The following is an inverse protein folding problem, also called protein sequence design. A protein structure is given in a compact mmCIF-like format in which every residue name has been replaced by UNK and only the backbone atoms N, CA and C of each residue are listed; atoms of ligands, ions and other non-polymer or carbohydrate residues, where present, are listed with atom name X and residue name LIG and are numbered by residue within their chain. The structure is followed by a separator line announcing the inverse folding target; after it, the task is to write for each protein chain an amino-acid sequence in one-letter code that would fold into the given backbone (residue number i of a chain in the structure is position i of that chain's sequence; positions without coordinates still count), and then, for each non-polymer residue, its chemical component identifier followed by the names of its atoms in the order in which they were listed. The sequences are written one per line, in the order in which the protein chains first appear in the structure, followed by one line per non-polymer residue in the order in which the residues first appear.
data_IF_340307825739
#
_entry.id   IF_340307825739
#
_cell.length_a   1.000
_cell.length_b   1.000
_cell.length_c   1.000
_cell.angle_alpha   90.00
_cell.angle_beta   90.00
_cell.angle_gamma   90.00
#
_symmetry.space_group_name_H-M   'P 1'
#
loop_
_entity.id
_entity.type
_entity.pdbx_description
1 polymer ?
#
# COMPACT_ATOMS: atom_id res chain seq x y z
N UNK A 1 -1.95 13.64 13.96
CA UNK A 1 -2.84 12.23 13.39
C UNK A 1 -1.69 11.92 12.47
N UNK A 2 -1.60 10.41 12.05
CA UNK A 2 -0.62 9.74 11.30
C UNK A 2 -1.66 9.72 9.87
N UNK A 3 -0.87 10.19 8.90
CA UNK A 3 -1.58 9.49 7.56
C UNK A 3 -0.42 9.23 6.64
N UNK A 4 -1.41 8.19 5.92
CA UNK A 4 -0.01 8.04 4.70
C UNK A 4 0.24 8.88 3.68
N UNK A 5 1.15 9.43 3.25
CA UNK A 5 1.41 10.20 2.22
C UNK A 5 1.49 9.62 1.07
N UNK A 6 2.32 8.67 0.72
CA UNK A 6 2.84 8.06 -0.22
C UNK A 6 3.13 6.57 -0.25
N UNK A 7 3.31 6.11 -1.15
CA UNK A 7 3.07 4.44 -1.65
C UNK A 7 4.14 4.18 -2.67
N UNK A 8 4.86 2.79 -2.56
CA UNK A 8 5.84 2.34 -3.60
C UNK A 8 5.52 0.83 -4.19
N UNK A 9 5.33 0.52 -5.04
CA UNK A 9 5.27 -1.06 -5.50
C UNK A 9 6.35 -1.45 -5.77
N UNK A 10 7.53 -2.64 -5.23
CA UNK A 10 8.13 -3.24 -5.89
C UNK A 10 8.23 -4.60 -6.70
N UNK A 11 7.90 -5.12 -7.74
CA UNK A 11 8.70 -6.46 -8.15
C UNK A 11 9.76 -6.95 -7.99
N UNK A 12 9.86 -8.22 -7.28
CA UNK A 12 11.08 -8.98 -7.06
C UNK A 12 10.33 -9.98 -8.20
N UNK A 13 11.05 -10.61 -9.21
CA UNK A 13 10.91 -11.41 -9.82
C UNK A 13 9.42 -11.82 -10.11
N UNK A 14 8.76 -12.32 -11.65
CA UNK A 14 7.45 -12.49 -11.84
C UNK A 14 6.51 -12.44 -10.81
N UNK A 15 6.98 -13.12 -9.81
CA UNK A 15 6.32 -13.74 -8.51
C UNK A 15 5.76 -13.08 -7.33
N UNK A 16 7.13 -12.07 -7.02
CA UNK A 16 6.62 -11.02 -5.43
C UNK A 16 6.62 -9.99 -6.07
N UNK A 17 6.04 -9.49 -4.88
CA UNK A 17 5.48 -7.58 -4.93
C UNK A 17 5.41 -7.14 -3.73
N UNK A 18 6.03 -6.44 -2.93
CA UNK A 18 6.58 -5.44 -2.24
C UNK A 18 5.65 -4.29 -2.30
N UNK A 19 4.87 -3.55 -1.11
CA UNK A 19 4.22 -2.49 -1.05
C UNK A 19 4.99 -1.90 0.09
N UNK A 20 5.27 -0.40 -0.24
CA UNK A 20 6.43 0.39 0.38
C UNK A 20 5.24 1.42 1.18
N UNK A 21 4.84 1.73 2.33
CA UNK A 21 3.99 2.92 2.74
C UNK A 21 4.82 4.05 3.79
N UNK A 22 4.59 5.26 3.02
CA UNK A 22 5.20 6.36 3.90
C UNK A 22 4.39 7.08 4.35
N UNK A 23 4.07 7.43 5.91
CA UNK A 23 3.53 8.41 6.65
C UNK A 23 3.85 9.82 6.71
N UNK A 24 3.33 10.76 7.09
CA UNK A 24 3.36 11.85 7.32
C UNK A 24 4.49 12.82 8.14
N UNK A 25 4.51 11.56 9.39
CA UNK A 25 5.58 11.46 10.25
C UNK A 25 6.78 10.99 9.89
N UNK A 26 7.44 10.14 8.78
CA UNK A 26 8.18 9.78 8.47
C UNK A 26 8.72 8.14 8.37
N UNK A 27 7.37 7.49 9.33
CA UNK A 27 7.23 6.11 9.28
C UNK A 27 7.21 5.40 8.30
N UNK A 28 7.97 4.30 8.10
CA UNK A 28 7.99 3.36 7.16
C UNK A 28 7.54 1.93 7.20
N UNK A 29 6.43 1.64 6.25
CA UNK A 29 5.96 0.25 6.43
C UNK A 29 5.87 -0.45 5.36
N UNK A 30 6.02 -1.67 5.71
CA UNK A 30 6.57 -2.46 4.27
C UNK A 30 5.73 -4.17 4.37
N UNK A 31 5.02 -4.35 3.65
CA UNK A 31 3.85 -5.05 3.15
C UNK A 31 4.06 -5.81 1.72
N UNK A 32 3.46 -7.32 2.05
CA UNK A 32 3.98 -8.36 0.35
C UNK A 32 2.49 -8.86 0.05
N UNK A 33 1.52 -7.30 -0.67
CA UNK A 33 0.42 -7.94 -0.95
C UNK A 33 0.25 -8.93 -2.61
N UNK A 34 0.99 -10.14 -2.06
CA UNK A 34 0.95 -10.83 -3.32
C UNK A 34 0.04 -11.70 -3.35
N UNK A 35 -0.82 -12.53 -4.88
CA UNK A 35 -1.36 -13.83 -5.29
C UNK A 35 -0.42 -14.28 -6.17
N UNK A 36 0.03 -15.74 -5.43
CA UNK A 36 1.26 -16.03 -6.48
C UNK A 36 0.37 -16.29 -8.06
N UNK A 37 1.49 -15.86 -9.33
CA UNK A 37 1.50 -15.78 -10.10
C UNK A 37 0.36 -14.77 -10.90
N UNK A 38 -0.61 -13.64 -9.90
CA UNK A 38 -0.75 -12.56 -10.41
C UNK A 38 -0.49 -11.67 -9.67
N UNK A 39 0.51 -11.26 -9.67
CA UNK A 39 1.44 -10.17 -9.31
C UNK A 39 1.03 -8.73 -9.71
N UNK A 40 0.66 -8.42 -11.22
CA UNK A 40 0.65 -7.50 -12.07
C UNK A 40 -1.05 -6.88 -11.78
N UNK A 41 -1.89 -8.19 -11.45
CA UNK A 41 -3.66 -7.90 -11.21
C UNK A 41 -3.30 -7.16 -9.57
N UNK A 42 -2.97 -7.91 -8.99
CA UNK A 42 -3.07 -7.28 -7.29
C UNK A 42 -2.39 -5.91 -7.04
N UNK A 43 -1.23 -5.44 -7.75
CA UNK A 43 -0.89 -4.35 -8.10
C UNK A 43 -2.04 -3.49 -8.69
N UNK A 44 -2.04 -3.70 -9.66
CA UNK A 44 -3.44 -2.37 -10.22
C UNK A 44 -4.80 -2.47 -8.92
N UNK A 45 -5.14 -3.72 -8.25
CA UNK A 45 -5.63 -3.15 -7.05
C UNK A 45 -5.40 -2.54 -6.15
N UNK A 46 -4.12 -2.82 -5.75
CA UNK A 46 -3.57 -1.98 -4.81
C UNK A 46 -3.98 -0.41 -4.82
N UNK A 47 -3.13 -0.20 -5.91
CA UNK A 47 -3.17 1.75 -6.87
C UNK A 47 -4.80 1.99 -6.69
N UNK A 48 -5.60 0.93 -7.35
CA UNK A 48 -7.35 1.75 -7.00
C UNK A 48 -7.86 1.97 -5.69
N UNK A 49 -7.58 1.18 -4.94
CA UNK A 49 -7.24 1.26 -3.31
C UNK A 49 -6.88 2.35 -3.04
N UNK A 50 -5.29 2.28 -2.99
CA UNK A 50 -5.14 3.10 -2.77
C UNK A 50 -5.38 4.71 -2.58
N UNK A 51 -5.37 4.81 -3.86
CA UNK A 51 -6.32 6.28 -4.90
C UNK A 51 -7.38 6.43 -3.91
N UNK A 52 -8.53 5.80 -3.92
CA UNK A 52 -9.92 5.46 -3.86
C UNK A 52 -9.98 5.90 -2.48
N UNK A 53 -9.42 5.19 -1.29
CA UNK A 53 -9.48 4.78 -0.11
C UNK A 53 -8.37 5.81 0.92
N UNK A 54 -7.49 4.89 0.94
CA UNK A 54 -6.06 5.28 1.50
C UNK A 54 -5.56 6.34 1.57
N UNK A 55 -5.17 7.18 0.55
CA UNK A 55 -4.46 8.47 0.43
C UNK A 55 -5.48 9.37 0.79
N UNK A 56 -6.74 9.25 0.60
CA UNK A 56 -7.35 10.30 1.19
C UNK A 56 -7.94 10.09 3.25
N UNK A 57 -7.39 9.38 3.70
CA UNK A 57 -7.65 9.31 5.15
C UNK A 57 -6.79 9.92 5.61
N UNK A 58 -7.76 10.78 6.78
CA UNK A 58 -6.46 11.50 7.24
C UNK A 58 -6.02 11.09 8.58
N UNK A 59 -6.08 9.76 8.89
CA UNK A 59 -5.90 9.36 10.30
C UNK A 59 -5.93 7.84 10.05
N UNK A 60 -4.37 7.20 10.08
CA UNK A 60 -4.13 5.36 10.33
C UNK A 60 -4.61 5.20 11.48
N UNK A 61 -4.53 5.73 13.01
CA UNK A 61 -4.76 5.20 14.05
C UNK A 61 -5.67 4.14 14.55
N UNK A 62 -6.61 4.07 13.88
CA UNK A 62 -7.67 2.98 13.36
C UNK A 62 -7.76 1.67 11.95
N UNK A 63 -7.10 1.03 12.16
CA UNK A 63 -7.07 0.46 10.48
C UNK A 63 -7.99 -0.10 9.90
N UNK A 64 -9.52 -0.80 11.29
CA UNK A 64 -10.24 -1.09 10.61
C UNK A 64 -11.84 -0.16 9.77
N UNK A 65 -11.27 0.88 10.42
CA UNK A 65 -12.12 2.25 9.97
C UNK A 65 -11.72 2.64 8.36
N UNK A 66 -10.68 1.93 7.79
CA UNK A 66 -9.89 2.61 6.33
C UNK A 66 -10.50 2.26 5.38
#
# INVERSE_FOLDING_TARGET
MVKIVNYDIFFEQPRWMFLKLETDDGLIGWVEPIVEGRAKTVAQAVIELMEKYVLKYENIDNIENI
#
